data_IF_349146596357
#
_entry.id   IF_349146596357
#
_cell.length_a   1.000
_cell.length_b   1.000
_cell.length_c   1.000
_cell.angle_alpha   90.00
_cell.angle_beta   90.00
_cell.angle_gamma   90.00
#
_symmetry.space_group_name_H-M   'P 1'
#
loop_
_entity.id
_entity.type
_entity.pdbx_description
1 polymer ?
#
# COMPACT_ATOMS: atom_id res chain seq x y z
N UNK A 1 10.25 2.75 -16.71
CA UNK A 1 11.94 2.68 -15.49
C UNK A 1 12.24 3.07 -14.15
N UNK A 2 10.94 3.96 -13.87
CA UNK A 2 10.83 3.92 -12.30
C UNK A 2 10.57 3.21 -11.81
N UNK A 3 8.87 2.43 -12.38
CA UNK A 3 8.25 1.53 -11.90
C UNK A 3 8.76 -0.02 -11.62
N UNK A 4 9.87 -0.19 -12.34
CA UNK A 4 10.52 -1.31 -12.22
C UNK A 4 11.53 -1.24 -11.48
N UNK A 5 12.32 -0.23 -10.77
CA UNK A 5 13.32 -0.42 -9.82
C UNK A 5 12.57 -0.49 -8.54
N UNK A 6 11.56 0.32 -8.69
CA UNK A 6 10.41 0.45 -7.03
C UNK A 6 10.12 -0.90 -6.76
N UNK A 7 9.82 -1.66 -7.96
CA UNK A 7 9.27 -3.15 -7.60
C UNK A 7 9.77 -4.07 -7.05
N UNK A 8 11.61 -4.29 -8.14
CA UNK A 8 12.66 -5.01 -7.51
C UNK A 8 12.85 -4.71 -6.21
N UNK A 9 12.94 -3.66 -5.90
CA UNK A 9 13.83 -3.19 -4.50
C UNK A 9 12.33 -4.12 -3.54
N UNK A 10 11.11 -3.52 -4.06
CA UNK A 10 9.61 -3.94 -2.93
C UNK A 10 9.70 -5.76 -2.92
N UNK A 11 9.80 -5.81 -4.10
CA UNK A 11 10.46 -7.83 -4.22
C UNK A 11 11.41 -8.47 -3.44
N UNK A 12 12.44 -7.55 -3.14
CA UNK A 12 13.89 -8.12 -2.61
C UNK A 12 13.29 -7.75 -0.95
N UNK A 13 12.27 -7.32 -0.68
CA UNK A 13 11.73 -7.56 1.04
C UNK A 13 11.27 -8.72 1.62
N UNK A 14 10.51 -9.87 0.84
CA UNK A 14 10.33 -10.72 0.54
C UNK A 14 8.43 -10.81 1.66
N UNK A 15 7.89 -9.72 0.88
CA UNK A 15 6.60 -9.16 1.82
C UNK A 15 5.52 -10.21 1.93
N UNK A 16 5.31 -10.93 0.97
CA UNK A 16 4.38 -12.09 1.02
C UNK A 16 4.08 -12.53 2.17
N UNK A 17 2.87 -12.50 2.72
CA UNK A 17 2.20 -12.81 3.93
C UNK A 17 2.79 -11.91 5.18
N UNK A 18 3.50 -10.54 4.85
CA UNK A 18 3.58 -9.23 5.97
C UNK A 18 2.38 -8.99 6.49
N UNK A 19 2.09 -8.72 7.51
CA UNK A 19 0.77 -7.53 7.99
C UNK A 19 1.10 -6.11 8.09
N UNK A 20 -0.15 -6.01 7.01
CA UNK A 20 -0.13 -4.23 6.92
C UNK A 20 -0.80 -3.68 8.17
N UNK A 21 0.30 -3.06 9.31
CA UNK A 21 0.33 -2.21 10.13
C UNK A 21 -0.11 -0.69 10.18
N UNK A 22 -0.34 -0.03 9.08
CA UNK A 22 -0.31 0.79 8.91
C UNK A 22 -1.26 1.45 7.67
N UNK A 23 -1.96 2.09 6.89
CA UNK A 23 -2.54 2.41 5.84
C UNK A 23 -3.14 4.04 6.34
N UNK A 24 -2.83 5.09 6.03
CA UNK A 24 -3.03 6.39 6.57
C UNK A 24 -2.49 7.92 5.34
N UNK A 25 -3.29 8.98 5.56
CA UNK A 25 -3.22 9.41 4.25
C UNK A 25 -2.81 10.80 5.20
N UNK A 26 -1.87 11.94 4.82
CA UNK A 26 -1.80 12.95 5.51
C UNK A 26 -1.57 14.33 4.27
N UNK A 27 -1.31 15.57 4.85
CA UNK A 27 -1.53 16.40 3.27
C UNK A 27 -2.25 16.65 2.84
N UNK A 28 -3.99 16.48 3.16
CA UNK A 28 -4.98 16.74 2.76
C UNK A 28 -4.76 15.53 1.27
N UNK A 29 -4.46 14.16 1.55
CA UNK A 29 -4.46 12.62 0.37
C UNK A 29 -3.11 13.72 -0.55
N UNK A 30 -2.31 14.05 -0.31
CA UNK A 30 -1.31 14.83 -1.56
C UNK A 30 -0.30 13.38 -0.97
N UNK A 31 -0.20 13.13 0.12
CA UNK A 31 0.51 12.00 0.99
C UNK A 31 -0.22 10.52 1.56
N UNK A 32 0.24 9.63 1.08
CA UNK A 32 -0.17 7.86 1.86
C UNK A 32 0.79 7.22 2.27
N UNK A 33 1.01 6.91 3.04
CA UNK A 33 1.68 5.74 3.56
C UNK A 33 1.38 4.72 4.05
N UNK A 34 1.85 3.56 3.56
CA UNK A 34 1.40 2.03 4.15
C UNK A 34 2.73 1.57 5.05
N UNK A 35 2.62 1.07 5.94
CA UNK A 35 3.64 0.62 6.48
C UNK A 35 3.19 -1.25 7.17
N UNK A 36 4.29 -2.43 6.65
CA UNK A 36 4.11 -3.52 6.67
C UNK A 36 4.89 -4.26 8.11
N UNK A 37 5.00 -4.97 8.44
CA UNK A 37 5.95 -5.98 9.51
C UNK A 37 6.97 -6.87 8.47
N UNK A 38 8.07 -6.68 9.11
CA UNK A 38 9.44 -7.34 8.78
C UNK A 38 10.29 -7.54 9.87
N UNK A 39 11.03 -8.48 9.57
CA UNK A 39 12.06 -9.20 10.65
C UNK A 39 12.91 -8.29 11.30
N UNK A 40 13.57 -7.59 10.68
CA UNK A 40 14.34 -6.43 10.97
C UNK A 40 13.81 -5.07 11.23
N UNK A 41 12.77 -4.57 11.60
CA UNK A 41 12.50 -3.47 11.46
C UNK A 41 11.21 -3.31 10.46
N UNK A 42 10.36 -2.27 11.19
CA UNK A 42 8.84 -2.28 9.82
C UNK A 42 9.19 -1.61 9.03
N UNK A 43 8.46 -1.97 7.22
CA UNK A 43 8.55 -1.28 6.71
C UNK A 43 7.92 -0.45 5.68
N UNK A 44 8.36 1.11 5.84
CA UNK A 44 7.31 2.42 5.14
C UNK A 44 7.33 2.22 3.73
N UNK A 45 6.50 2.48 3.09
CA UNK A 45 6.02 2.56 1.71
C UNK A 45 5.53 4.66 1.84
N UNK A 46 6.11 5.20 1.19
CA UNK A 46 5.80 6.51 0.81
C UNK A 46 5.31 7.14 -0.69
N UNK A 47 3.97 7.12 -0.46
CA UNK A 47 3.75 7.44 -1.87
C UNK A 47 3.42 9.17 -1.69
N UNK A 48 4.04 10.12 -2.79
CA UNK A 48 3.88 11.43 -2.79
C UNK A 48 3.11 12.18 -3.89
N UNK A 49 2.69 13.50 -3.69
CA UNK A 49 1.82 13.77 -4.50
C UNK A 49 1.02 13.14 -5.28
N UNK A 50 0.28 12.48 -4.60
CA UNK A 50 -1.09 11.69 -5.14
C UNK A 50 -1.98 12.15 -5.40
N UNK A 51 -2.68 12.04 -6.58
CA UNK A 51 -3.67 12.30 -7.70
C UNK A 51 -5.26 11.51 -7.29
N UNK A 52 -5.20 10.16 -7.05
CA UNK A 52 -6.23 8.97 -6.69
C UNK A 52 -5.64 8.05 -5.33
N UNK A 53 -6.61 7.62 -5.26
CA UNK A 53 -6.49 7.16 -3.99
C UNK A 53 -7.95 5.96 -3.52
N UNK A 54 -7.89 5.07 -4.25
CA UNK A 54 -8.90 3.73 -4.13
C UNK A 54 -8.78 2.91 -2.80
N UNK A 55 -9.75 2.50 -1.96
CA UNK A 55 -9.76 1.50 -1.03
C UNK A 55 -11.03 0.77 -1.70
N UNK A 56 -11.24 -0.65 -1.71
CA UNK A 56 -11.87 -1.63 -1.82
C UNK A 56 -11.88 -2.76 -0.70
N UNK A 57 -13.10 -3.20 -0.36
CA UNK A 57 -13.38 -4.28 0.51
C UNK A 57 -14.67 -4.94 0.54
N UNK A 58 -14.97 -5.82 0.25
CA UNK A 58 -16.32 -6.45 0.83
C UNK A 58 -17.53 -5.52 1.39
N UNK A 59 -18.35 -5.89 1.46
CA UNK A 59 -19.68 -5.27 2.75
C UNK A 59 -19.83 -6.32 3.62
N UNK A 60 -19.72 -7.43 3.21
CA UNK A 60 -19.39 -8.55 4.31
C UNK A 60 -18.80 -8.88 5.41
N UNK A 61 -17.08 -8.38 4.82
CA UNK A 61 -16.33 -7.95 5.54
C UNK A 61 -15.78 -6.93 7.18
N UNK A 62 -17.12 -6.01 6.34
CA UNK A 62 -17.23 -4.53 7.49
C UNK A 62 -18.73 -4.88 8.29
N UNK A 63 -18.99 -6.13 8.30
CA UNK A 63 -20.63 -6.36 9.11
C UNK A 63 -20.22 -6.45 10.64
N UNK A 64 -19.16 -6.47 10.68
CA UNK A 64 -18.48 -6.87 12.16
C UNK A 64 -17.22 -5.26 11.91
N UNK A 65 -17.70 -4.56 12.81
CA UNK A 65 -16.23 -3.44 13.03
C UNK A 65 -15.09 -4.00 13.21
N UNK A 66 -13.65 -3.50 12.52
CA UNK A 66 -12.38 -4.11 13.03
C UNK A 66 -11.88 -3.61 14.10
N UNK A 67 -12.46 -2.21 14.83
CA UNK A 67 -12.37 -1.75 16.52
C UNK A 67 -12.52 -3.08 17.52
N UNK A 68 -13.38 -3.89 16.72
CA UNK A 68 -13.86 -4.87 18.29
C UNK A 68 -13.51 -6.25 17.73
N UNK A 69 -12.30 -6.46 16.77
CA UNK A 69 -12.22 -7.63 16.17
C UNK A 69 -10.45 -7.63 17.45
N UNK A 70 -10.32 -8.98 17.63
CA UNK A 70 -8.95 -9.06 18.43
C UNK A 70 -8.01 -9.23 17.13
N UNK A 71 -6.64 -8.64 17.20
CA UNK A 71 -5.13 -8.29 16.55
C UNK A 71 -5.19 -10.10 15.91
N UNK A 72 -5.67 -11.02 16.05
CA UNK A 72 -5.21 -12.19 15.54
C UNK A 72 -6.50 -12.92 14.84
N UNK A 73 -7.86 -11.80 14.61
CA UNK A 73 -8.98 -12.43 13.88
C UNK A 73 -8.77 -11.55 12.45
N UNK A 74 -8.00 -10.22 12.80
CA UNK A 74 -7.54 -9.05 11.60
C UNK A 74 -6.81 -9.61 10.36
N UNK A 75 -7.51 -10.29 9.44
CA UNK A 75 -6.70 -10.63 8.31
C UNK A 75 -5.93 -9.64 7.38
N UNK A 76 -4.85 -9.14 6.92
CA UNK A 76 -4.30 -7.90 6.49
C UNK A 76 -3.21 -8.37 6.14
N UNK A 77 -2.77 -9.41 5.38
CA UNK A 77 -1.21 -9.93 4.81
C UNK A 77 -1.45 -9.30 3.60
N UNK A 78 0.17 -9.00 3.12
CA UNK A 78 0.09 -8.53 1.66
C UNK A 78 0.30 -10.06 1.17
N UNK A 79 -0.78 -10.16 0.10
CA UNK A 79 -0.65 -10.90 -1.35
C UNK A 79 0.22 -10.76 -2.35
N UNK A 80 0.35 -9.24 -2.50
CA UNK A 80 0.46 -8.46 -4.06
C UNK A 80 1.00 -7.17 -3.80
N UNK A 81 2.11 -6.43 -4.14
CA UNK A 81 2.43 -5.50 -4.54
C UNK A 81 2.91 -5.31 -6.14
N UNK A 82 2.03 -4.26 -6.58
CA UNK A 82 2.46 -3.98 -8.06
C UNK A 82 2.65 -2.69 -8.65
N UNK A 83 3.62 -2.27 -9.03
CA UNK A 83 4.03 -0.92 -9.61
C UNK A 83 4.13 -0.99 -10.70
N UNK A 84 3.53 -0.04 -11.30
CA UNK A 84 3.24 0.23 -12.67
C UNK A 84 3.31 1.68 -13.31
N UNK A 85 4.14 2.58 -14.50
CA UNK A 85 4.14 3.36 -15.30
C UNK A 85 2.63 3.88 -15.71
N UNK A 86 2.07 5.06 -15.06
CA UNK A 86 0.82 5.34 -15.85
C UNK A 86 0.99 6.94 -16.47
N UNK A 87 0.16 7.30 -17.00
CA UNK A 87 0.26 8.54 -17.56
C UNK A 87 -1.15 9.20 -17.66
N UNK A 88 -1.19 10.20 -17.09
CA UNK A 88 -2.57 11.13 -17.35
C UNK A 88 -2.40 12.36 -17.65
N UNK A 89 -3.19 12.89 -19.01
CA UNK A 89 -3.23 14.45 -19.14
C UNK A 89 -1.36 14.79 -19.50
N UNK A 90 -0.79 13.98 -20.59
CA UNK A 90 0.31 13.92 -20.79
C UNK A 90 1.19 13.85 -19.23
N UNK A 91 0.96 13.76 -18.28
CA UNK A 91 2.03 13.80 -17.31
C UNK A 91 2.45 11.95 -16.43
N UNK A 92 3.54 12.21 -16.60
CA UNK A 92 3.96 10.46 -15.86
C UNK A 92 4.03 10.49 -14.25
N UNK A 93 3.18 9.48 -14.02
CA UNK A 93 2.40 9.15 -12.47
C UNK A 93 2.92 7.75 -12.49
N UNK A 94 2.87 7.39 -11.08
CA UNK A 94 2.82 5.63 -10.54
C UNK A 94 1.94 5.36 -9.80
N UNK A 95 1.36 4.16 -10.64
CA UNK A 95 0.50 3.16 -9.64
C UNK A 95 0.84 2.52 -8.96
N UNK A 96 0.62 1.90 -7.45
CA UNK A 96 0.63 1.07 -7.02
C UNK A 96 -0.26 0.55 -6.48
N UNK A 97 -0.86 -0.44 -6.71
CA UNK A 97 -2.18 -1.74 -6.26
C UNK A 97 -1.26 -2.48 -4.74
N UNK A 98 -1.74 -2.66 -3.99
CA UNK A 98 -1.65 -3.52 -2.85
C UNK A 98 -2.96 -4.63 -2.76
N UNK A 99 -2.43 -5.67 -2.76
CA UNK A 99 -3.52 -6.77 -2.55
C UNK A 99 -3.90 -7.42 -1.14
N UNK A 100 -4.50 -7.20 -0.15
CA UNK A 100 -3.75 -7.34 0.92
C UNK A 100 -5.56 -7.79 1.71
N UNK A 101 -5.93 -8.51 1.46
CA UNK A 101 -7.22 -9.06 1.68
C UNK A 101 -7.80 -9.37 3.10
N UNK A 102 -8.97 -8.48 3.53
CA UNK A 102 -10.03 -8.05 2.77
C UNK A 102 -9.94 -6.56 2.27
N UNK A 103 -8.65 -6.07 1.97
CA UNK A 103 -8.48 -4.80 1.32
C UNK A 103 -7.84 -5.14 0.07
N UNK A 104 -8.06 -4.09 -1.12
CA UNK A 104 -7.48 -3.47 -2.33
C UNK A 104 -7.59 -2.16 -2.07
N UNK A 105 -5.85 -1.60 -2.24
CA UNK A 105 -5.65 -0.43 -2.72
C UNK A 105 -5.07 0.02 -3.74
N UNK A 106 -5.32 1.11 -4.30
CA UNK A 106 -4.77 1.58 -5.16
C UNK A 106 -4.67 3.07 -5.35
N UNK A 107 -2.96 3.19 -5.43
CA UNK A 107 -2.46 4.35 -5.39
C UNK A 107 -1.60 5.13 -6.59
N UNK A 108 -2.66 6.79 -7.05
CA UNK A 108 -1.74 7.13 -8.02
C UNK A 108 -1.18 7.81 -7.81
N UNK A 109 0.47 8.01 -8.06
CA UNK A 109 1.08 9.34 -7.37
C UNK A 109 2.44 9.94 -8.09
N UNK A 110 3.01 11.02 -7.62
CA UNK A 110 4.23 11.10 -8.29
C UNK A 110 5.63 10.42 -8.26
N UNK A 111 5.66 9.93 -6.67
CA UNK A 111 6.69 9.11 -6.48
C UNK A 111 6.16 8.33 -5.49
N UNK A 112 6.99 7.11 -5.17
CA UNK A 112 7.09 5.89 -4.01
C UNK A 112 8.85 6.14 -3.70
N UNK A 113 8.49 5.76 -2.19
CA UNK A 113 9.71 5.61 -1.74
C UNK A 113 9.68 5.01 -0.54
N UNK A 114 10.60 4.18 -0.48
CA UNK A 114 10.31 2.51 0.75
C UNK A 114 11.84 2.67 1.93
N UNK A 115 11.49 3.00 2.56
CA UNK A 115 12.45 2.93 3.72
C UNK A 115 11.61 1.73 4.91
N UNK A 116 12.98 1.53 5.48
CA UNK A 116 13.04 0.63 6.83
C UNK A 116 13.30 1.11 8.04
N UNK A 117 12.37 1.06 9.09
CA UNK A 117 13.05 1.71 10.27
C UNK A 117 13.52 1.09 10.86
#
# INVERSE_FOLDING_TARGET
MKAQQIQEKLESLHYWDARVLKLDTTNFVDDVILVFEDSDGNVEILFSGCSRVLFSTSVEDREKPLKEMQLSQIPYFIQDIEISDFVQDGRGLLNCKVIAPPITVEVLCKSITVSKE
#
